data_IF_688650815326
#
_entry.id   IF_688650815326
#
_cell.length_a   1.000
_cell.length_b   1.000
_cell.length_c   1.000
_cell.angle_alpha   90.00
_cell.angle_beta   90.00
_cell.angle_gamma   90.00
#
_symmetry.space_group_name_H-M   'P 1'
#
loop_
_entity.id
_entity.type
_entity.pdbx_description
1 polymer ?
#
# COMPACT_ATOMS: atom_id res chain seq x y z
N UNK A 1 3.90 -10.70 -6.17
CA UNK A 1 4.89 -11.14 -7.48
C UNK A 1 4.38 -11.09 -8.80
N UNK A 2 3.51 -11.69 -8.68
CA UNK A 2 2.50 -11.87 -10.20
C UNK A 2 2.69 -10.83 -10.66
N UNK A 3 1.87 -9.11 -10.48
CA UNK A 3 2.00 -8.56 -11.44
C UNK A 3 3.34 -8.03 -11.82
N UNK A 4 4.90 -8.29 -10.78
CA UNK A 4 5.89 -8.10 -11.51
C UNK A 4 6.05 -8.86 -12.37
N UNK A 5 6.22 -10.38 -12.33
CA UNK A 5 6.50 -11.46 -13.07
C UNK A 5 5.31 -11.29 -14.61
N UNK A 6 4.54 -10.41 -14.96
CA UNK A 6 3.67 -10.17 -15.74
C UNK A 6 4.55 -9.08 -17.19
N UNK A 7 4.77 -8.12 -16.25
CA UNK A 7 6.00 -7.22 -16.58
C UNK A 7 7.39 -7.56 -17.10
N UNK A 8 8.00 -8.12 -16.50
CA UNK A 8 9.07 -9.03 -16.69
C UNK A 8 9.36 -9.83 -18.17
N UNK A 9 8.05 -10.60 -18.05
CA UNK A 9 7.56 -11.87 -19.02
C UNK A 9 7.17 -10.95 -20.44
N UNK A 10 6.58 -9.37 -20.41
CA UNK A 10 6.54 -8.78 -21.42
C UNK A 10 7.61 -8.06 -21.92
N UNK A 11 8.48 -7.82 -20.65
CA UNK A 11 9.68 -7.57 -21.10
C UNK A 11 10.79 -8.24 -22.07
N UNK A 12 10.70 -9.55 -21.56
CA UNK A 12 11.12 -10.53 -22.29
C UNK A 12 10.54 -11.37 -23.74
N UNK A 13 9.04 -11.46 -23.92
CA UNK A 13 8.54 -11.82 -24.71
C UNK A 13 8.35 -10.64 -25.73
N UNK A 14 8.76 -9.45 -25.35
CA UNK A 14 8.44 -8.17 -26.45
C UNK A 14 7.20 -7.52 -27.10
N UNK A 15 6.17 -8.32 -25.81
CA UNK A 15 4.44 -8.45 -26.13
C UNK A 15 3.83 -8.65 -24.88
N UNK A 16 2.65 -8.20 -24.46
CA UNK A 16 1.86 -8.48 -23.59
C UNK A 16 1.73 -10.27 -23.30
N UNK A 17 1.83 -10.92 -22.43
CA UNK A 17 1.62 -12.25 -22.17
C UNK A 17 0.36 -12.50 -22.33
N UNK A 18 0.34 -13.61 -23.05
CA UNK A 18 -1.66 -14.40 -23.54
C UNK A 18 -0.97 -15.35 -22.07
N UNK A 19 -2.89 -16.33 -22.27
CA UNK A 19 -2.73 -17.65 -21.39
C UNK A 19 -1.97 -18.96 -21.78
N UNK A 20 -1.22 -18.72 -22.84
CA UNK A 20 -0.42 -19.41 -23.37
C UNK A 20 0.85 -19.45 -22.57
N UNK A 21 1.42 -18.37 -22.19
CA UNK A 21 2.71 -18.20 -21.18
C UNK A 21 2.53 -18.04 -20.30
N UNK A 22 1.45 -18.83 -19.70
CA UNK A 22 1.12 -18.63 -18.07
C UNK A 22 2.22 -19.68 -17.46
N UNK A 23 2.70 -21.04 -17.89
CA UNK A 23 4.31 -21.11 -17.44
C UNK A 23 4.89 -20.46 -17.48
N UNK A 24 5.21 -19.52 -17.99
CA UNK A 24 6.64 -18.89 -17.96
C UNK A 24 6.11 -16.99 -17.24
N UNK A 25 4.99 -16.86 -16.55
CA UNK A 25 4.73 -15.97 -16.07
C UNK A 25 4.63 -16.34 -14.46
N UNK A 26 4.65 -17.14 -14.51
CA UNK A 26 4.39 -18.41 -13.02
C UNK A 26 5.78 -18.61 -12.86
N UNK A 27 7.12 -19.21 -13.76
CA UNK A 27 8.29 -19.63 -13.66
C UNK A 27 8.99 -18.15 -12.79
N UNK A 28 8.75 -17.01 -13.62
CA UNK A 28 9.34 -15.58 -13.45
C UNK A 28 8.17 -15.67 -11.89
N UNK A 29 7.32 -15.58 -11.61
CA UNK A 29 6.77 -14.78 -10.39
C UNK A 29 7.07 -15.83 -9.32
N UNK A 30 7.61 -16.78 -8.93
CA UNK A 30 8.72 -17.64 -8.22
C UNK A 30 10.08 -17.05 -8.34
N UNK A 31 10.52 -16.82 -9.47
CA UNK A 31 12.04 -16.34 -9.34
C UNK A 31 11.42 -14.84 -8.44
N UNK A 32 10.89 -14.17 -8.92
CA UNK A 32 10.86 -12.68 -8.24
C UNK A 32 10.31 -13.11 -6.82
N UNK A 33 9.59 -14.06 -6.18
CA UNK A 33 9.64 -14.33 -4.39
C UNK A 33 10.86 -14.53 -4.28
N UNK A 34 11.62 -15.55 -4.50
CA UNK A 34 13.28 -15.66 -4.35
C UNK A 34 13.97 -14.46 -3.74
N UNK A 35 13.82 -13.55 -4.96
CA UNK A 35 15.05 -12.26 -5.12
C UNK A 35 14.19 -11.49 -4.11
N UNK A 36 13.30 -11.28 -3.83
CA UNK A 36 12.70 -10.59 -3.13
C UNK A 36 12.81 -10.56 -1.52
N UNK A 37 13.24 -12.26 -1.38
CA UNK A 37 13.14 -12.61 0.20
C UNK A 37 15.02 -12.69 0.37
N UNK A 38 15.80 -12.83 -0.54
CA UNK A 38 16.99 -13.15 -0.71
C UNK A 38 17.74 -11.25 0.38
N UNK A 39 17.32 -10.29 0.06
CA UNK A 39 17.69 -9.12 0.69
C UNK A 39 17.51 -8.88 2.40
N UNK A 40 16.33 -9.48 2.62
CA UNK A 40 15.72 -9.91 3.96
C UNK A 40 17.01 -10.88 4.73
N UNK A 41 17.16 -11.86 4.05
CA UNK A 41 18.22 -12.46 4.85
C UNK A 41 19.36 -12.16 4.58
N UNK A 42 20.46 -11.86 3.82
CA UNK A 42 21.67 -11.21 3.61
C UNK A 42 21.63 -9.87 3.88
N UNK A 43 22.45 -9.11 4.98
CA UNK A 43 22.93 -7.63 5.03
C UNK A 43 22.47 -7.12 6.51
N UNK A 44 23.59 -7.12 7.24
CA UNK A 44 23.43 -6.37 8.86
C UNK A 44 22.06 -6.12 8.98
N UNK A 45 22.15 -5.02 8.99
CA UNK A 45 20.67 -4.55 9.69
C UNK A 45 18.98 -4.80 8.51
N UNK A 46 18.61 -5.14 8.69
CA UNK A 46 17.57 -5.06 7.33
C UNK A 46 16.62 -3.95 7.28
N UNK A 47 16.70 -3.25 7.73
CA UNK A 47 15.90 -2.00 8.04
C UNK A 47 16.70 -0.76 6.81
N UNK A 48 18.65 -1.10 7.21
CA UNK A 48 19.01 0.07 6.23
C UNK A 48 19.23 -0.71 4.83
N UNK A 49 19.01 -2.01 4.60
CA UNK A 49 18.58 -2.56 3.44
C UNK A 49 17.20 -1.65 2.46
N UNK A 50 16.49 -2.26 3.22
CA UNK A 50 15.01 -1.75 2.84
C UNK A 50 14.62 -0.02 2.39
N UNK A 51 15.31 0.42 3.51
CA UNK A 51 15.74 1.91 3.03
C UNK A 51 16.57 2.34 2.14
N UNK A 52 17.42 2.15 1.62
CA UNK A 52 18.32 2.03 0.34
C UNK A 52 17.20 1.91 -1.02
N UNK A 53 16.75 0.49 -1.01
CA UNK A 53 15.91 0.04 -1.77
C UNK A 53 14.58 0.87 -2.12
N UNK A 54 14.23 1.43 -0.96
CA UNK A 54 12.68 2.07 -1.54
C UNK A 54 13.42 3.65 -1.27
N UNK A 55 14.49 4.31 -1.45
CA UNK A 55 14.60 5.37 -1.86
C UNK A 55 14.89 5.74 -2.69
N UNK A 56 15.35 4.88 -3.61
CA UNK A 56 16.03 4.43 -5.35
C UNK A 56 14.47 4.29 -5.56
N UNK A 57 13.64 3.57 -5.28
CA UNK A 57 12.47 3.05 -6.09
C UNK A 57 11.73 4.50 -5.87
N UNK A 58 11.35 5.48 -4.88
CA UNK A 58 10.51 6.53 -4.76
C UNK A 58 11.58 7.80 -5.67
N UNK A 59 12.63 7.75 -5.92
CA UNK A 59 13.45 8.58 -6.53
C UNK A 59 13.27 7.71 -8.22
N UNK A 60 13.81 7.27 -8.70
CA UNK A 60 13.46 6.60 -9.81
C UNK A 60 11.75 6.62 -10.36
N UNK A 61 11.08 5.93 -9.68
CA UNK A 61 9.92 6.41 -10.21
C UNK A 61 8.79 7.42 -10.09
N UNK A 62 9.14 8.72 -9.05
CA UNK A 62 8.70 9.50 -9.43
C UNK A 62 9.11 10.73 -10.20
N UNK A 63 10.19 10.52 -10.53
CA UNK A 63 11.12 11.42 -11.37
C UNK A 63 10.67 10.38 -13.30
N UNK A 64 10.59 9.19 -13.34
CA UNK A 64 9.96 8.67 -14.19
C UNK A 64 8.36 9.43 -14.60
N UNK A 65 7.94 9.52 -13.84
CA UNK A 65 6.13 9.80 -14.04
C UNK A 65 6.17 11.54 -14.09
N UNK A 66 6.96 12.13 -13.41
CA UNK A 66 7.11 13.32 -14.00
C UNK A 66 7.71 13.76 -14.92
N UNK A 67 8.79 13.05 -15.33
CA UNK A 67 9.48 13.19 -16.62
C UNK A 67 8.28 12.77 -18.18
N UNK A 68 7.40 11.36 -17.48
CA UNK A 68 6.86 11.68 -18.96
C UNK A 68 5.14 12.58 -18.48
N UNK A 69 5.36 13.15 -17.32
CA UNK A 69 4.42 13.82 -17.19
C UNK A 69 3.96 15.59 -17.68
N UNK A 70 6.09 16.01 -17.38
CA UNK A 70 5.66 17.02 -18.07
C UNK A 70 5.84 17.04 -19.79
N UNK A 71 6.48 16.08 -20.45
CA UNK A 71 6.84 15.65 -21.68
C UNK A 71 5.94 15.39 -22.81
N UNK A 72 5.11 14.54 -22.19
CA UNK A 72 3.92 13.69 -22.91
C UNK A 72 2.90 13.53 -22.65
N UNK A 73 2.35 14.52 -21.50
CA UNK A 73 1.32 14.74 -20.80
C UNK A 73 0.57 16.01 -21.06
N UNK A 74 -0.52 15.76 -21.70
CA UNK A 74 -1.53 16.94 -22.13
C UNK A 74 -1.96 18.17 -20.67
N UNK A 75 -1.99 19.56 -21.23
CA UNK A 75 -2.40 20.24 -20.40
C UNK A 75 -3.74 19.87 -19.45
N UNK A 76 -4.36 19.52 -20.45
CA UNK A 76 -5.94 18.86 -20.13
C UNK A 76 -5.92 17.23 -18.97
N UNK A 77 -4.95 16.52 -18.98
CA UNK A 77 -4.85 15.51 -18.61
C UNK A 77 -4.07 15.57 -16.90
N UNK A 78 -3.20 17.24 -16.82
CA UNK A 78 -3.25 17.29 -15.53
C UNK A 78 -3.96 18.32 -14.87
N UNK A 79 -5.25 18.79 -15.63
CA UNK A 79 -6.15 19.81 -15.25
C UNK A 79 -7.34 18.41 -14.38
N UNK A 80 -7.19 17.61 -15.30
CA UNK A 80 -8.33 16.67 -14.97
C UNK A 80 -7.82 15.67 -14.04
N UNK A 81 -6.53 15.77 -13.77
CA UNK A 81 -5.95 14.83 -12.26
C UNK A 81 -6.19 15.41 -11.07
N UNK A 82 -5.52 17.00 -11.50
CA UNK A 82 -5.46 17.87 -10.22
C UNK A 82 -6.73 18.53 -9.93
N UNK A 83 -8.09 18.52 -10.60
CA UNK A 83 -8.82 19.24 -10.38
C UNK A 83 -9.90 17.77 -9.57
N UNK A 84 -9.56 16.91 -10.33
CA UNK A 84 -10.06 15.20 -9.38
C UNK A 84 -9.84 15.27 -7.85
N UNK A 85 -8.86 16.14 -7.55
CA UNK A 85 -8.89 16.17 -5.80
C UNK A 85 -9.75 16.84 -5.28
N UNK A 86 -10.59 17.90 -5.81
CA UNK A 86 -11.08 19.11 -5.13
C UNK A 86 -12.51 18.70 -5.70
N UNK A 87 -12.44 17.56 -6.23
CA UNK A 87 -14.35 17.15 -7.42
C UNK A 87 -14.88 16.60 -5.54
N UNK A 88 -15.16 17.53 -4.54
CA UNK A 88 -16.08 16.71 -3.62
C UNK A 88 -17.63 16.37 -4.03
N UNK A 89 -17.97 15.47 -3.52
CA UNK A 89 -19.60 15.16 -3.50
C UNK A 89 -19.86 14.26 -4.66
N UNK A 90 -18.91 14.31 -6.03
CA UNK A 90 -19.27 13.37 -7.10
C UNK A 90 -19.45 12.10 -6.76
N UNK A 91 -20.61 11.32 -7.55
CA UNK A 91 -21.18 9.94 -6.95
C UNK A 91 -21.27 8.95 -8.24
N UNK A 92 -20.93 7.99 -8.35
CA UNK A 92 -21.50 7.40 -9.25
C UNK A 92 -23.39 7.03 -9.23
N UNK A 93 -23.70 7.40 -10.28
CA UNK A 93 -25.29 6.97 -10.49
C UNK A 93 -25.61 6.15 -11.98
N UNK A 94 -26.53 5.31 -11.88
CA UNK A 94 -26.90 4.61 -13.14
C UNK A 94 -27.38 5.66 -14.19
N UNK A 95 -27.12 5.74 -15.42
CA UNK A 95 -26.87 6.14 -16.80
C UNK A 95 -28.27 6.03 -17.42
N UNK A 96 -28.98 4.74 -16.96
CA UNK A 96 -30.20 4.05 -17.63
C UNK A 96 -29.96 3.52 -18.55
N UNK A 97 -28.68 3.45 -19.33
CA UNK A 97 -28.23 2.49 -20.47
C UNK A 97 -27.17 1.33 -19.93
N UNK A 98 -27.35 1.13 -18.60
CA UNK A 98 -26.59 0.17 -18.19
C UNK A 98 -24.87 0.78 -17.88
N UNK A 99 -25.12 1.36 -17.53
CA UNK A 99 -23.54 2.49 -17.78
C UNK A 99 -23.92 3.14 -16.18
N UNK A 100 -22.72 3.70 -16.00
CA UNK A 100 -22.47 4.71 -14.81
C UNK A 100 -22.01 6.30 -15.61
N UNK A 101 -22.38 7.39 -15.17
CA UNK A 101 -22.43 8.78 -14.88
C UNK A 101 -21.65 9.16 -13.40
N UNK A 102 -20.96 10.27 -13.53
CA UNK A 102 -20.64 10.78 -12.55
C UNK A 102 -21.63 11.71 -12.45
N UNK A 103 -22.33 12.45 -11.01
CA UNK A 103 -23.05 13.58 -10.96
C UNK A 103 -22.25 14.27 -9.45
N UNK A 104 -22.48 15.45 -9.16
CA UNK A 104 -22.37 15.62 -7.95
C UNK A 104 -23.22 15.64 -7.13
N UNK A 105 -23.60 15.37 -5.78
CA UNK A 105 -24.28 14.80 -5.16
C UNK A 105 -25.33 16.11 -4.49
N UNK A 106 -24.62 17.35 -4.37
CA UNK A 106 -24.86 18.52 -3.43
C UNK A 106 -25.68 19.17 -4.44
N UNK A 107 -25.39 19.21 -6.16
CA UNK A 107 -26.14 20.08 -7.32
C UNK A 107 -27.08 19.10 -7.23
N UNK A 108 -27.29 17.90 -7.23
CA UNK A 108 -28.44 17.31 -7.91
C UNK A 108 -29.56 17.28 -6.90
N UNK A 109 -28.60 17.59 -5.55
CA UNK A 109 -29.73 17.75 -4.59
C UNK A 109 -30.70 19.01 -4.87
N UNK A 110 -29.37 19.73 -4.74
CA UNK A 110 -29.92 22.06 -5.38
C UNK A 110 -31.30 21.53 -5.87
N UNK A 111 -30.82 20.69 -7.48
CA UNK A 111 -31.39 20.72 -8.64
C UNK A 111 -33.05 19.91 -8.39
N UNK A 112 -32.71 18.69 -7.71
CA UNK A 112 -34.37 17.63 -7.58
C UNK A 112 -35.00 17.86 -6.21
N UNK A 113 -34.42 18.12 -5.41
CA UNK A 113 -34.46 18.39 -4.02
C UNK A 113 -34.24 16.95 -2.86
N UNK A 114 -33.94 16.31 -4.24
CA UNK A 114 -33.45 14.75 -3.11
C UNK A 114 -32.05 14.20 -3.49
N UNK A 115 -31.60 13.27 -2.79
CA UNK A 115 -29.93 12.75 -3.28
C UNK A 115 -30.42 12.05 -4.38
N UNK A 116 -28.72 11.85 -5.30
CA UNK A 116 -28.95 10.92 -6.27
C UNK A 116 -28.58 9.28 -5.77
N UNK A 117 -29.46 8.98 -6.82
CA UNK A 117 -29.18 7.07 -6.06
C UNK A 117 -27.84 6.45 -6.43
N UNK A 118 -27.12 6.51 -5.62
CA UNK A 118 -25.73 6.27 -5.72
C UNK A 118 -25.68 4.66 -6.42
N UNK A 119 -24.77 4.42 -7.61
CA UNK A 119 -24.68 3.19 -8.24
C UNK A 119 -23.18 2.15 -7.19
N UNK A 120 -23.84 1.09 -6.61
CA UNK A 120 -22.80 0.68 -5.80
C UNK A 120 -21.72 -0.66 -6.74
N UNK A 121 -21.94 -0.39 -7.68
CA UNK A 121 -21.56 -1.55 -8.94
C UNK A 121 -19.62 -1.31 -8.22
N UNK A 122 -19.55 0.04 -8.65
CA UNK A 122 -17.90 0.15 -7.95
C UNK A 122 -17.37 0.24 -7.01
N UNK A 123 -18.28 0.29 -5.76
CA UNK A 123 -18.15 0.27 -4.55
C UNK A 123 -16.87 -0.17 -3.34
N UNK A 124 -16.56 -1.60 -4.51
CA UNK A 124 -15.67 -2.54 -4.12
C UNK A 124 -14.17 -1.63 -4.70
N UNK A 125 -14.24 -1.44 -5.72
CA UNK A 125 -13.06 -0.49 -6.13
C UNK A 125 -12.63 0.82 -5.42
N UNK A 126 -13.85 1.49 -5.00
CA UNK A 126 -13.52 2.67 -4.29
C UNK A 126 -13.00 2.57 -2.72
N UNK A 127 -13.42 1.45 -2.21
CA UNK A 127 -13.12 0.70 -0.92
C UNK A 127 -11.58 0.24 -1.23
N UNK A 128 -11.18 0.04 -2.21
CA UNK A 128 -9.70 -1.03 -2.23
C UNK A 128 -8.96 0.14 -2.63
N UNK A 129 -8.96 1.67 -3.23
CA UNK A 129 -8.30 2.61 -3.53
C UNK A 129 -8.71 3.04 -1.82
N UNK A 130 -9.75 3.45 -1.36
CA UNK A 130 -8.94 3.87 0.21
C UNK A 130 -8.45 2.99 1.42
N UNK A 131 -8.61 1.60 1.10
CA UNK A 131 -7.64 0.61 2.07
C UNK A 131 -6.37 0.85 1.58
N UNK A 132 -6.12 1.46 0.08
CA UNK A 132 -4.34 1.45 -0.05
C UNK A 132 -4.03 2.92 0.01
N UNK A 133 -4.86 3.68 0.21
CA UNK A 133 -4.09 5.69 0.91
C UNK A 133 -3.66 5.25 1.59
N UNK A 134 -2.03 5.70 1.59
CA UNK A 134 -1.32 5.91 2.56
C UNK A 134 -0.49 4.43 2.97
N UNK A 135 -0.29 4.42 4.13
CA UNK A 135 0.70 2.87 4.61
C UNK A 135 0.05 1.40 4.07
N UNK A 136 -1.83 1.66 3.98
CA UNK A 136 -2.23 0.29 3.86
C UNK A 136 -2.54 -0.37 4.87
N UNK A 137 -3.54 -0.76 5.41
CA UNK A 137 -3.93 -1.60 6.23
C UNK A 137 -3.48 -0.99 7.72
N UNK A 138 -2.61 -2.38 7.97
CA UNK A 138 -1.75 -2.38 8.92
C UNK A 138 -0.29 -1.79 8.83
N UNK A 139 0.52 -1.22 7.92
CA UNK A 139 1.32 -0.73 7.66
C UNK A 139 1.79 0.54 8.56
N UNK A 140 0.92 1.44 8.90
CA UNK A 140 1.30 2.59 10.04
C UNK A 140 2.29 1.80 11.11
N UNK A 141 1.64 0.62 11.82
CA UNK A 141 2.13 0.08 12.95
C UNK A 141 3.71 0.08 12.35
N UNK A 142 4.22 -0.40 11.23
CA UNK A 142 4.97 -1.07 10.48
C UNK A 142 6.61 0.69 10.93
N UNK A 143 5.61 1.86 10.69
CA UNK A 143 6.51 3.11 11.13
C UNK A 143 7.36 3.39 12.86
N UNK A 144 6.39 2.46 13.45
CA UNK A 144 6.87 2.68 14.90
C UNK A 144 7.63 1.46 15.21
N UNK A 145 8.11 0.81 14.19
CA UNK A 145 9.06 -0.39 14.01
C UNK A 145 9.81 -0.03 13.41
N UNK A 146 10.24 0.97 12.39
CA UNK A 146 11.15 2.04 11.81
C UNK A 146 12.16 2.70 12.47
N UNK A 147 10.97 3.65 13.36
CA UNK A 147 11.68 4.64 14.35
C UNK A 147 12.50 3.98 15.24
N UNK A 148 11.73 2.35 16.05
CA UNK A 148 12.73 2.07 16.94
C UNK A 148 13.85 1.54 16.38
N UNK A 149 14.00 1.07 15.07
CA UNK A 149 15.56 0.47 14.65
C UNK A 149 15.86 1.15 13.87
N UNK A 150 15.57 2.35 14.01
CA UNK A 150 16.17 3.90 13.75
C UNK A 150 17.02 4.32 14.92
N UNK A 151 16.44 4.20 16.05
CA UNK A 151 17.39 4.21 17.22
C UNK A 151 16.91 5.76 17.60
N UNK A 152 15.35 6.30 17.11
CA UNK A 152 15.22 7.36 17.72
C UNK A 152 14.31 6.84 18.74
N UNK A 153 14.10 8.21 19.63
CA UNK A 153 13.62 8.48 20.95
C UNK A 153 14.45 6.95 22.07
N UNK A 154 13.52 6.30 22.44
CA UNK A 154 13.42 5.15 23.18
C UNK A 154 14.07 3.10 22.43
N UNK A 155 13.61 4.03 21.58
CA UNK A 155 14.50 3.03 19.94
C UNK A 155 16.36 3.00 20.20
N UNK A 156 16.48 3.71 20.76
CA UNK A 156 18.12 3.68 21.10
C UNK A 156 18.81 2.68 22.12
N UNK A 157 17.57 2.13 23.05
CA UNK A 157 17.44 1.52 24.11
C UNK A 157 17.75 0.50 23.95
N UNK A 158 16.51 -0.16 22.90
CA UNK A 158 15.98 -0.98 22.57
C UNK A 158 17.05 -2.45 21.62
N UNK A 159 17.27 -1.33 20.36
CA UNK A 159 18.44 -1.85 19.49
C UNK A 159 16.93 -2.30 18.32
N UNK A 160 17.77 -2.68 17.12
CA UNK A 160 16.99 -3.08 15.85
C UNK A 160 16.97 -4.82 15.69
N UNK A 161 16.07 -5.03 15.01
CA UNK A 161 16.28 -6.58 14.18
C UNK A 161 17.39 -6.39 13.14
N UNK A 162 18.27 -7.77 14.08
CA UNK A 162 19.04 -8.06 13.34
C UNK A 162 19.01 -9.35 12.15
N UNK A 163 19.91 -8.89 11.08
CA UNK A 163 19.63 -9.94 9.79
C UNK A 163 20.36 -11.07 10.37
N UNK A 164 20.15 -12.35 9.45
CA UNK A 164 20.61 -13.85 9.39
C UNK A 164 21.78 -13.79 9.86
N UNK A 165 22.74 -12.65 9.05
CA UNK A 165 24.07 -12.41 9.01
C UNK A 165 24.28 -11.60 9.51
N UNK A 166 24.73 -11.03 10.75
CA UNK A 166 25.39 -10.00 11.30
C UNK A 166 24.32 -9.15 12.55
N UNK A 167 24.20 -8.17 12.96
CA UNK A 167 24.02 -7.28 13.61
C UNK A 167 23.52 -7.39 15.20
N UNK A 168 23.44 -6.06 15.94
CA UNK A 168 23.11 -5.88 17.52
C UNK A 168 22.25 -7.08 17.46
N UNK A 169 21.27 -7.51 18.94
CA UNK A 169 20.83 -8.41 19.23
C UNK A 169 19.60 -6.95 19.79
N UNK A 170 18.58 -7.26 19.34
CA UNK A 170 17.26 -6.41 20.03
C UNK A 170 16.72 -6.92 21.09
N UNK A 171 16.30 -5.81 22.27
CA UNK A 171 16.37 -6.28 22.95
C UNK A 171 14.51 -5.42 23.78
N UNK A 172 13.54 -6.51 23.34
CA UNK A 172 12.20 -6.55 23.40
C UNK A 172 11.93 -6.17 24.99
N UNK A 173 10.65 -5.34 24.81
CA UNK A 173 10.55 -5.36 26.22
C UNK A 173 8.51 -5.42 26.04
N UNK A 174 7.76 -6.48 26.89
CA UNK A 174 6.41 -6.83 26.81
C UNK A 174 5.91 -5.99 27.66
N UNK A 175 6.67 -4.79 28.16
CA UNK A 175 6.22 -3.59 29.21
C UNK A 175 6.12 -2.36 28.86
N UNK A 176 4.94 -1.88 28.35
CA UNK A 176 5.14 -0.23 27.97
C UNK A 176 5.98 0.77 29.57
N UNK A 177 6.66 0.97 28.98
CA UNK A 177 7.10 2.21 29.81
C UNK A 177 6.85 3.88 29.25
N UNK A 178 6.31 4.48 30.64
CA UNK A 178 6.44 5.89 29.95
C UNK A 178 7.22 6.77 30.60
N UNK A 179 7.77 7.99 30.13
CA UNK A 179 9.00 8.36 30.81
C UNK A 179 8.84 9.40 31.86
N UNK A 180 9.14 10.03 33.14
CA UNK A 180 8.89 10.65 34.07
C UNK A 180 8.53 12.11 33.64
N UNK A 181 7.11 12.17 33.96
CA UNK A 181 6.67 13.41 33.43
C UNK A 181 7.08 14.85 34.19
N UNK A 182 8.10 15.30 33.86
CA UNK A 182 8.55 16.85 33.83
C UNK A 182 9.04 17.55 32.93
N UNK A 183 9.30 18.88 33.40
CA UNK A 183 9.86 19.96 32.10
C UNK A 183 10.40 19.76 31.20
N UNK A 184 11.76 18.89 31.58
CA UNK A 184 12.76 18.60 29.89
C UNK A 184 11.88 17.73 29.41
N UNK A 185 11.35 17.08 29.80
CA UNK A 185 10.57 15.30 29.07
C UNK A 185 9.89 16.05 28.87
N UNK A 186 8.71 17.00 28.93
CA UNK A 186 7.74 17.51 28.32
C UNK A 186 8.01 18.17 27.28
N UNK A 187 9.43 19.03 27.29
CA UNK A 187 9.72 19.76 26.54
C UNK A 187 9.98 18.89 25.12
N UNK A 188 10.91 18.02 25.35
CA UNK A 188 11.50 16.80 24.85
C UNK A 188 10.48 16.86 23.97
N UNK A 189 9.44 15.84 24.29
CA UNK A 189 8.04 15.42 23.98
C UNK A 189 7.35 16.44 22.86
N UNK A 190 7.12 17.86 23.62
CA UNK A 190 6.68 18.58 22.39
C UNK A 190 8.06 18.84 21.25
N UNK A 191 8.80 18.81 21.42
CA UNK A 191 9.85 18.74 20.20
C UNK A 191 9.58 17.75 18.93
N UNK A 192 9.76 16.06 20.06
CA UNK A 192 9.05 15.21 18.84
C UNK A 192 7.64 15.46 18.30
N UNK A 193 6.69 15.97 18.53
CA UNK A 193 5.53 16.21 18.54
C UNK A 193 5.75 17.49 16.98
N UNK A 194 6.57 18.32 16.56
CA UNK A 194 6.97 19.54 16.08
C UNK A 194 7.49 18.41 14.79
N UNK A 195 8.65 17.51 15.08
CA UNK A 195 8.88 16.94 13.93
C UNK A 195 8.06 15.90 13.26
N UNK A 196 7.22 15.01 14.28
CA UNK A 196 6.20 14.51 13.38
C UNK A 196 5.43 14.65 12.76
N UNK A 197 4.70 16.35 13.30
CA UNK A 197 4.05 16.78 12.37
C UNK A 197 4.63 17.67 11.36
N UNK A 198 6.17 17.87 11.37
CA UNK A 198 6.62 18.53 10.20
C UNK A 198 6.91 16.86 9.03
N UNK A 199 7.45 15.71 9.31
CA UNK A 199 7.52 15.10 8.87
C UNK A 199 6.25 14.27 7.78
N UNK A 200 4.53 14.29 8.67
CA UNK A 200 3.68 14.18 8.23
C UNK A 200 3.30 15.29 6.89
N UNK A 201 3.18 16.37 7.19
CA UNK A 201 2.72 17.49 6.45
C UNK A 201 3.51 17.91 4.90
N UNK A 202 5.08 17.80 5.17
CA UNK A 202 5.45 18.73 4.43
C UNK A 202 6.45 17.10 3.49
N UNK A 203 6.56 16.25 4.18
CA UNK A 203 7.07 14.91 3.79
C UNK A 203 6.00 13.67 3.28
N UNK A 204 5.13 13.13 4.30
CA UNK A 204 4.82 12.00 3.67
C UNK A 204 3.15 12.66 3.16
N UNK A 205 2.47 13.69 3.26
CA UNK A 205 1.67 13.97 2.93
C UNK A 205 1.00 14.35 0.86
N UNK A 206 2.42 15.37 1.05
CA UNK A 206 2.62 15.65 -0.25
C UNK A 206 3.73 14.85 -1.12
N UNK A 207 4.26 13.29 -0.58
CA UNK A 207 4.37 12.57 -1.09
C UNK A 207 3.45 11.54 -1.56
N UNK A 208 2.33 11.48 -0.52
CA UNK A 208 1.65 10.44 -0.82
C UNK A 208 0.56 11.31 -2.12
N UNK A 209 0.46 12.08 -1.70
CA UNK A 209 -0.30 13.05 -3.56
C UNK A 209 0.43 12.71 -4.64
N UNK A 210 1.74 13.17 -4.39
CA UNK A 210 2.73 13.08 -5.78
C UNK A 210 2.18 11.52 -6.05
N UNK A 211 2.75 10.48 -5.08
CA UNK A 211 2.50 8.71 -5.70
C UNK A 211 1.52 8.85 -6.42
N UNK A 212 0.08 9.14 -5.78
CA UNK A 212 -1.24 9.23 -6.27
C UNK A 212 -0.75 9.75 -7.96
N UNK A 213 -0.87 11.24 -7.85
CA UNK A 213 -1.25 12.01 -8.84
C UNK A 213 -0.14 11.89 -10.05
N UNK A 214 1.05 11.14 -10.36
CA UNK A 214 1.81 11.25 -11.07
C UNK A 214 1.78 9.72 -11.98
N UNK A 215 1.66 8.53 -11.56
CA UNK A 215 1.26 7.60 -12.34
C UNK A 215 -0.55 7.66 -12.54
N UNK A 216 -1.05 8.72 -12.27
CA UNK A 216 -2.57 8.68 -12.60
C UNK A 216 -2.27 9.60 -13.93
N UNK A 217 -1.40 10.13 -13.75
CA UNK A 217 -1.54 11.02 -15.48
C UNK A 217 -1.11 10.06 -16.66
N UNK A 218 0.04 9.36 -15.93
CA UNK A 218 0.16 8.37 -17.54
C UNK A 218 -1.47 7.33 -17.46
N UNK A 219 -2.06 7.05 -16.75
CA UNK A 219 -3.01 6.15 -16.66
C UNK A 219 -4.58 7.32 -17.89
N UNK A 220 -4.33 8.24 -17.37
CA UNK A 220 -5.65 8.93 -18.35
C UNK A 220 -4.80 9.18 -19.85
N UNK A 221 -3.48 9.68 -19.41
CA UNK A 221 -3.28 9.88 -21.27
C UNK A 221 -2.95 8.94 -21.71
N UNK A 222 -2.68 7.84 -22.05
CA UNK A 222 -2.26 6.65 -22.03
C UNK A 222 -3.10 5.49 -22.09
N UNK A 223 -3.84 5.22 -20.91
CA UNK A 223 -4.72 3.87 -20.92
C UNK A 223 -5.73 3.72 -22.22
N UNK A 224 -6.10 4.28 -22.23
CA UNK A 224 -7.42 4.46 -23.53
C UNK A 224 -6.96 3.90 -24.57
N UNK A 225 -5.77 4.59 -25.16
CA UNK A 225 -4.93 4.10 -26.58
C UNK A 225 -4.38 2.75 -26.46
N UNK A 226 -4.81 1.71 -25.22
CA UNK A 226 -4.55 0.48 -25.32
C UNK A 226 -5.51 -0.33 -26.15
N UNK A 227 -5.27 -1.35 -26.53
CA UNK A 227 -6.16 -2.38 -27.00
C UNK A 227 -6.65 -2.94 -26.25
N UNK A 228 -6.27 -2.93 -25.02
CA UNK A 228 -6.35 -3.99 -23.80
C UNK A 228 -7.45 -3.16 -22.50
N UNK A 229 -7.98 -1.91 -23.23
CA UNK A 229 -8.13 -1.28 -22.23
C UNK A 229 -9.65 -1.32 -22.69
N UNK A 230 -10.77 -1.76 -20.98
CA UNK A 230 -11.88 -2.35 -20.82
C UNK A 230 -12.35 -3.45 -20.83
N UNK A 231 -11.20 -4.53 -21.62
CA UNK A 231 -11.34 -5.56 -21.60
C UNK A 231 -10.95 -6.23 -20.41
N UNK A 232 -11.53 -7.46 -20.22
CA UNK A 232 -11.17 -8.44 -18.97
C UNK A 232 -10.44 -9.39 -19.27
N UNK A 233 -8.95 -9.13 -20.09
CA UNK A 233 -7.82 -9.73 -20.34
C UNK A 233 -6.85 -10.10 -18.92
N UNK A 234 -6.75 -11.44 -18.88
CA UNK A 234 -5.51 -12.22 -18.34
C UNK A 234 -4.20 -11.08 -18.32
N UNK A 235 -3.53 -11.26 -17.55
CA UNK A 235 -2.46 -10.12 -17.45
C UNK A 235 -2.53 -8.38 -17.70
N UNK A 236 -3.72 -8.38 -18.32
CA UNK A 236 -3.87 -6.84 -18.73
C UNK A 236 -3.24 -5.59 -17.87
N UNK A 237 -4.08 -5.59 -16.42
CA UNK A 237 -4.46 -4.71 -15.18
C UNK A 237 -2.92 -4.01 -15.06
N UNK A 238 -1.34 -4.49 -14.95
CA UNK A 238 -0.16 -4.47 -14.60
C UNK A 238 0.45 -3.70 -15.99
N UNK A 239 -0.25 -4.01 -17.40
CA UNK A 239 0.58 -3.79 -18.65
C UNK A 239 -0.53 -2.26 -19.09
N UNK A 240 -1.49 -2.14 -19.09
CA UNK A 240 -2.32 -1.22 -19.86
C UNK A 240 -1.74 0.44 -19.66
N UNK A 241 -1.21 0.73 -18.53
CA UNK A 241 -0.66 2.44 -19.36
C UNK A 241 0.39 2.08 -19.90
N UNK A 242 1.26 0.83 -20.10
CA UNK A 242 2.70 0.35 -20.61
C UNK A 242 2.30 0.18 -22.37
N UNK A 243 1.34 -0.19 -22.51
CA UNK A 243 0.93 -0.51 -23.55
C UNK A 243 0.05 0.41 -24.23
N UNK A 244 -0.90 1.47 -23.70
CA UNK A 244 -1.35 2.08 -24.22
C UNK A 244 -0.05 3.51 -24.62
N UNK A 245 1.51 3.40 -23.90
CA UNK A 245 2.12 4.40 -24.46
C UNK A 245 2.39 3.70 -26.17
N UNK A 246 2.80 2.70 -26.06
CA UNK A 246 3.35 1.83 -26.76
C UNK A 246 2.38 1.93 -28.51
N UNK A 247 0.62 2.52 -28.02
CA UNK A 247 -0.10 2.62 -29.10
C UNK A 247 -0.81 4.10 -29.38
N UNK A 248 0.08 4.76 -28.50
CA UNK A 248 -0.54 6.18 -28.45
C UNK A 248 0.13 7.22 -29.50
N UNK A 249 -0.65 7.81 -30.05
CA UNK A 249 -0.74 8.38 -31.79
C UNK A 249 0.31 9.77 -31.29
N UNK A 250 0.84 10.21 -32.02
CA UNK A 250 2.00 11.34 -32.00
C UNK A 250 3.28 10.91 -31.54
N UNK A 251 3.47 10.03 -31.20
CA UNK A 251 5.10 9.65 -30.93
C UNK A 251 5.57 8.80 -32.02
N UNK A 252 6.51 8.95 -32.37
CA UNK A 252 7.54 8.24 -33.39
C UNK A 252 7.73 6.71 -32.88
N UNK A 253 8.14 5.68 -33.85
CA UNK A 253 8.02 4.21 -33.26
C UNK A 253 9.10 4.21 -32.00
N UNK A 254 10.46 4.66 -32.20
CA UNK A 254 11.39 4.24 -31.57
C UNK A 254 11.07 5.09 -29.91
N UNK A 255 10.34 6.41 -29.88
CA UNK A 255 9.96 7.07 -29.26
C UNK A 255 8.98 5.84 -27.92
N UNK A 256 8.04 5.54 -28.58
CA UNK A 256 7.22 4.43 -28.34
C UNK A 256 8.10 3.42 -27.77
N UNK A 257 8.69 2.37 -28.37
CA UNK A 257 9.28 1.42 -27.50
C UNK A 257 10.33 2.24 -26.72
N UNK A 258 11.00 3.01 -26.44
CA UNK A 258 11.86 3.35 -25.21
C UNK A 258 10.70 3.63 -23.67
N UNK A 259 9.84 3.99 -24.14
CA UNK A 259 9.07 4.63 -23.25
C UNK A 259 8.08 3.35 -22.64
N UNK A 260 8.02 2.42 -23.56
CA UNK A 260 6.91 1.21 -23.38
C UNK A 260 7.82 0.25 -22.40
N UNK A 261 9.36 -0.02 -22.87
CA UNK A 261 10.80 -0.71 -22.32
C UNK A 261 10.74 0.42 -20.64
N UNK A 262 11.15 1.91 -20.84
CA UNK A 262 11.51 2.30 -19.18
C UNK A 262 10.10 1.86 -18.49
N UNK A 263 8.33 2.05 -18.90
CA UNK A 263 7.76 1.94 -18.04
C UNK A 263 7.41 0.83 -17.64
N UNK A 264 8.00 -0.43 -18.37
CA UNK A 264 7.99 -1.91 -17.51
C UNK A 264 9.03 -1.62 -16.48
N UNK A 265 10.06 -1.21 -16.57
CA UNK A 265 11.11 -1.19 -16.03
C UNK A 265 10.64 -0.54 -14.96
N UNK A 266 10.14 0.60 -15.05
CA UNK A 266 9.73 1.39 -13.44
C UNK A 266 8.69 0.85 -12.77
N UNK A 267 7.97 0.27 -13.39
CA UNK A 267 6.52 -0.75 -12.76
C UNK A 267 7.66 -1.99 -11.71
N UNK A 268 8.34 -2.49 -12.58
CA UNK A 268 8.99 -3.96 -11.89
C UNK A 268 9.86 -2.89 -10.36
N UNK A 269 9.99 -1.70 -10.34
CA UNK A 269 10.77 -0.69 -9.35
C UNK A 269 9.66 -0.41 -8.17
N UNK A 270 8.47 -0.47 -8.64
CA UNK A 270 7.24 -0.41 -8.11
C UNK A 270 6.94 -1.31 -7.04
N UNK A 271 6.61 -2.84 -7.83
CA UNK A 271 6.23 -4.14 -7.28
C UNK A 271 6.98 -4.92 -6.75
N UNK A 272 8.38 -4.79 -7.24
CA UNK A 272 9.68 -5.58 -6.23
C UNK A 272 9.99 -4.99 -4.74
N UNK A 273 10.08 -3.94 -4.49
CA UNK A 273 10.70 -3.11 -3.64
C UNK A 273 9.09 -3.35 -2.42
N UNK A 274 8.50 -3.15 -2.88
CA UNK A 274 7.02 -3.16 -2.19
C UNK A 274 6.63 -4.50 -1.70
N UNK A 275 6.83 -5.59 -2.32
CA UNK A 275 6.86 -6.72 -1.31
C UNK A 275 7.99 -7.39 -1.17
N UNK A 276 9.04 -6.65 -1.10
CA UNK A 276 10.15 -6.41 0.05
C UNK A 276 9.71 -6.50 1.44
N UNK A 277 9.54 -4.82 1.56
CA UNK A 277 8.32 -4.12 2.76
C UNK A 277 7.81 -4.94 3.30
N UNK A 278 6.45 -5.76 2.47
CA UNK A 278 5.17 -6.17 2.74
C UNK A 278 5.87 -7.36 3.72
N UNK A 279 7.31 -8.12 3.18
CA UNK A 279 7.51 -9.69 3.83
C UNK A 279 8.38 -9.20 5.20
N UNK A 280 9.03 -7.98 5.05
CA UNK A 280 9.42 -7.37 6.54
C UNK A 280 8.59 -7.38 7.14
N UNK A 281 7.81 -6.61 6.99
CA UNK A 281 6.91 -5.60 7.81
C UNK A 281 5.90 -7.03 8.45
N UNK A 282 5.02 -7.87 7.86
CA UNK A 282 4.29 -9.06 8.34
C UNK A 282 5.28 -9.98 9.07
N UNK A 283 6.74 -9.94 8.90
CA UNK A 283 7.39 -11.05 9.75
C UNK A 283 7.83 -10.30 11.31
N UNK A 284 8.28 -8.62 11.17
CA UNK A 284 8.58 -8.03 12.44
C UNK A 284 6.96 -7.74 13.04
N UNK A 285 6.03 -7.45 12.52
CA UNK A 285 4.65 -7.30 13.31
C UNK A 285 4.38 -8.80 14.34
N UNK A 286 4.10 -9.64 13.41
CA UNK A 286 4.03 -11.31 14.41
C UNK A 286 5.12 -11.41 14.88
N UNK A 287 6.33 -11.16 15.26
CA UNK A 287 7.45 -10.94 15.87
C UNK A 287 7.18 -10.70 17.10
N UNK A 288 6.82 -9.42 17.22
CA UNK A 288 6.38 -8.73 18.22
C UNK A 288 4.59 -9.23 18.77
N UNK A 289 4.21 -9.35 18.30
CA UNK A 289 2.63 -9.71 19.14
C UNK A 289 2.84 -10.96 19.80
N UNK A 290 3.37 -12.26 18.89
CA UNK A 290 3.95 -13.52 19.45
C UNK A 290 4.40 -13.34 20.46
N UNK A 291 5.86 -12.61 20.70
CA UNK A 291 7.03 -12.52 21.33
C UNK A 291 6.18 -11.23 22.86
N UNK A 292 5.19 -10.50 22.29
CA UNK A 292 4.94 -9.91 23.50
C UNK A 292 3.77 -10.49 23.90
N UNK A 293 2.42 -10.72 23.56
CA UNK A 293 1.41 -11.50 23.82
C UNK A 293 1.29 -12.73 24.63
N UNK A 294 2.51 -13.22 23.91
CA UNK A 294 2.54 -15.40 24.58
C UNK A 294 2.83 -15.16 25.67
N UNK A 295 3.07 -15.34 26.95
CA UNK A 295 3.84 -15.95 28.66
C UNK A 295 4.63 -16.55 28.04
N UNK A 296 4.20 -18.35 27.51
CA UNK A 296 4.87 -18.91 26.53
C UNK A 296 6.35 -19.08 26.19
N UNK A 297 5.66 -18.08 24.77
CA UNK A 297 7.26 -17.54 24.21
C UNK A 297 8.23 -17.09 24.69
N UNK A 298 7.98 -16.03 25.51
CA UNK A 298 8.95 -15.43 26.54
C UNK A 298 9.59 -16.15 27.02
N UNK A 299 9.08 -17.00 28.09
CA UNK A 299 9.73 -18.21 28.64
C UNK A 299 10.84 -18.63 27.87
N UNK A 300 10.33 -19.49 26.99
CA UNK A 300 10.21 -20.19 25.90
C UNK A 300 12.13 -19.60 25.56
N UNK A 301 11.53 -18.01 24.75
CA UNK A 301 12.92 -17.43 23.45
C UNK A 301 13.06 -15.95 24.77
N UNK A 302 13.83 -15.55 24.93
CA UNK A 302 14.79 -14.45 25.34
C UNK A 302 14.32 -13.32 24.10
N UNK A 303 14.30 -12.07 25.27
CA UNK A 303 14.33 -10.51 24.23
C UNK A 303 15.51 -11.23 23.11
N UNK A 304 16.81 -11.23 23.26
CA UNK A 304 17.62 -11.81 22.50
C UNK A 304 17.17 -12.46 21.54
N UNK A 305 16.56 -13.72 21.54
CA UNK A 305 16.30 -14.51 20.50
C UNK A 305 14.89 -14.47 19.54
N UNK A 306 14.72 -13.27 20.03
CA UNK A 306 13.18 -12.74 19.02
C UNK A 306 13.56 -12.60 17.30
N UNK A 307 14.63 -12.77 16.90
CA UNK A 307 15.09 -13.06 15.44
C UNK A 307 15.04 -14.44 15.36
N UNK A 308 14.90 -15.46 16.16
CA UNK A 308 14.44 -16.82 15.84
C UNK A 308 12.70 -16.28 15.27
N UNK A 309 12.28 -16.15 16.05
CA UNK A 309 11.01 -16.19 15.75
C UNK A 309 10.42 -14.78 14.55
N UNK A 310 11.34 -14.16 14.35
CA UNK A 310 11.18 -13.63 13.05
C UNK A 310 11.46 -14.05 11.87
N UNK A 311 12.64 -15.27 11.73
CA UNK A 311 12.85 -16.05 10.52
C UNK A 311 12.08 -17.06 10.47
N UNK A 312 11.13 -17.90 11.48
CA UNK A 312 10.07 -18.80 11.31
C UNK A 312 9.31 -18.48 10.86
N UNK A 313 8.93 -17.37 10.87
CA UNK A 313 7.21 -16.64 10.91
C UNK A 313 7.54 -16.02 9.26
N UNK A 314 9.19 -15.86 9.37
CA UNK A 314 9.24 -15.32 7.03
C UNK A 314 9.58 -16.67 6.15
N UNK A 315 10.13 -17.93 7.00
CA UNK A 315 10.04 -18.77 6.79
C UNK A 315 8.33 -19.37 6.05
N UNK A 316 7.51 -19.33 6.93
CA UNK A 316 6.32 -19.80 6.93
C UNK A 316 5.64 -19.09 5.79
N UNK A 317 5.62 -17.84 5.80
CA UNK A 317 5.34 -16.37 5.11
C UNK A 317 5.29 -16.83 3.71
N UNK A 318 6.85 -17.41 3.55
CA UNK A 318 7.36 -17.38 2.47
C UNK A 318 6.88 -18.63 1.75
N UNK A 319 6.72 -19.75 2.67
CA UNK A 319 6.14 -21.24 2.18
C UNK A 319 4.46 -21.22 1.56
N UNK A 320 4.14 -20.24 2.89
CA UNK A 320 2.63 -19.74 2.12
C UNK A 320 2.74 -19.02 0.79
N UNK A 321 3.34 -18.55 0.71
CA UNK A 321 3.13 -17.45 -0.69
C UNK A 321 3.91 -18.25 -1.85
N UNK A 322 4.05 -19.25 -1.59
CA UNK A 322 4.62 -20.11 -2.75
C UNK A 322 3.24 -21.20 -2.78
N UNK A 323 2.53 -21.67 -1.81
CA UNK A 323 1.52 -22.36 -2.19
C UNK A 323 0.36 -21.80 -2.31
N UNK A 324 -0.01 -20.34 -1.80
CA UNK A 324 -1.07 -19.66 -2.75
C UNK A 324 -0.84 -19.11 -4.09
N UNK A 325 0.62 -18.85 -4.24
CA UNK A 325 0.71 -18.67 -5.83
C UNK A 325 -0.16 -20.05 -6.41
N UNK A 326 0.68 -21.01 -6.17
CA UNK A 326 0.08 -22.73 -6.94
C UNK A 326 -1.34 -22.54 -6.75
N UNK A 327 -1.56 -22.83 -5.88
CA UNK A 327 -3.64 -22.54 -5.85
C UNK A 327 -3.90 -21.57 -7.09
N UNK A 328 -3.29 -20.03 -7.04
CA UNK A 328 -4.08 -19.19 -7.97
C UNK A 328 -3.34 -19.98 -9.13
N UNK A 329 -2.46 -20.01 -9.61
CA UNK A 329 -2.34 -20.96 -10.64
C UNK A 329 -3.07 -22.47 -11.46
N UNK A 330 -3.81 -22.80 -10.10
CA UNK A 330 -4.42 -24.08 -10.76
C UNK A 330 -5.74 -23.26 -10.88
N UNK A 331 -6.53 -22.63 -10.21
CA UNK A 331 -7.71 -21.76 -10.25
C UNK A 331 -8.36 -21.02 -11.34
N UNK A 332 -6.99 -20.05 -12.39
CA UNK A 332 -7.14 -19.33 -13.34
C UNK A 332 -7.81 -17.48 -12.79
N UNK A 333 -7.73 -17.56 -11.15
CA UNK A 333 -8.35 -16.79 -10.57
C UNK A 333 -7.27 -15.12 -11.19
N UNK A 334 -7.90 -14.49 -11.45
CA UNK A 334 -7.28 -13.01 -12.06
C UNK A 334 -6.66 -12.69 -10.52
N UNK A 335 -5.20 -12.11 -10.77
CA UNK A 335 -4.36 -11.54 -9.66
C UNK A 335 -5.43 -10.21 -9.52
N UNK A 336 -6.16 -9.63 -10.23
CA UNK A 336 -6.81 -8.14 -9.80
C UNK A 336 -7.88 -8.20 -8.68
N UNK A 337 -8.87 -9.71 -8.66
CA UNK A 337 -9.40 -9.93 -7.69
C UNK A 337 -8.90 -9.99 -6.08
N UNK A 338 -7.67 -10.42 -6.18
CA UNK A 338 -6.94 -10.49 -4.75
C UNK A 338 -6.63 -8.85 -4.67
N UNK A 339 -5.83 -8.38 -5.35
CA UNK A 339 -5.58 -7.40 -4.47
C UNK A 339 -6.84 -6.24 -4.01
N UNK A 340 -8.41 -6.94 -4.96
CA UNK A 340 -8.90 -5.78 -4.50
C UNK A 340 -9.64 -6.69 -3.24
N UNK A 341 -9.69 -7.30 -2.63
CA UNK A 341 -10.24 -8.50 -1.90
C UNK A 341 -9.27 -7.60 -0.81
N UNK A 342 -8.20 -8.16 -0.64
CA UNK A 342 -6.82 -7.67 0.49
C UNK A 342 -7.03 -5.97 0.52
N UNK A 343 -7.19 -5.22 -0.40
CA UNK A 343 -7.68 -3.74 -0.32
C UNK A 343 -8.60 -3.49 0.53
N UNK A 344 -10.11 -4.11 0.38
CA UNK A 344 -10.88 -4.26 1.22
C UNK A 344 -10.89 -4.67 2.49
N UNK A 345 -10.13 -5.60 2.72
CA UNK A 345 -9.78 -6.12 3.95
C UNK A 345 -8.55 -5.39 4.91
N UNK A 346 -8.15 -4.37 4.15
CA UNK A 346 -7.68 -3.08 4.72
C UNK A 346 -8.26 -2.06 5.30
N UNK A 347 -9.44 -1.96 5.30
CA UNK A 347 -10.48 -0.88 5.13
C UNK A 347 -10.75 -1.75 7.32
N UNK A 348 -11.00 -2.86 7.00
CA UNK A 348 -11.24 -3.40 8.43
C UNK A 348 -10.04 -3.14 9.51
N UNK A 349 -9.32 -3.78 8.73
CA UNK A 349 -7.62 -3.49 9.79
C UNK A 349 -7.87 -1.73 10.38
N UNK A 350 -7.93 -0.73 9.33
CA UNK A 350 -7.48 0.33 9.13
C UNK A 350 -8.61 0.82 10.57
N UNK A 351 -10.09 0.46 9.98
CA UNK A 351 -11.15 1.15 11.11
C UNK A 351 -10.95 0.45 12.76
N UNK A 352 -10.30 -0.69 12.45
CA UNK A 352 -10.33 -1.13 14.01
C UNK A 352 -9.19 -0.29 14.49
N UNK A 353 -8.01 -0.19 13.98
CA UNK A 353 -6.52 0.36 14.15
C UNK A 353 -7.11 1.78 14.78
N UNK A 354 -7.84 2.60 14.61
CA UNK A 354 -8.06 4.00 14.44
C UNK A 354 -9.07 3.98 16.13
N UNK A 355 -10.00 3.12 16.17
CA UNK A 355 -10.68 3.02 17.44
C UNK A 355 -9.63 2.51 18.60
N UNK A 356 -8.55 1.61 18.34
CA UNK A 356 -7.85 1.19 19.31
C UNK A 356 -6.82 1.99 19.47
N UNK A 357 -6.08 2.69 18.86
CA UNK A 357 -5.07 3.98 18.91
C UNK A 357 -5.74 5.22 19.58
N UNK A 358 -6.86 5.45 19.33
CA UNK A 358 -8.07 6.73 20.18
C UNK A 358 -7.80 5.83 21.47
N UNK A 359 -8.67 4.58 22.04
CA UNK A 359 -8.71 4.22 22.52
C UNK A 359 -7.06 4.29 23.68
N UNK A 360 -6.45 3.91 23.14
CA UNK A 360 -4.61 3.65 23.94
C UNK A 360 -4.16 4.92 24.25
N UNK A 361 -4.40 6.15 23.69
CA UNK A 361 -4.08 7.23 23.64
C UNK A 361 -5.01 8.10 24.25
N UNK A 362 -6.02 7.73 24.64
CA UNK A 362 -6.66 8.40 25.70
C UNK A 362 -6.53 8.05 27.03
N UNK A 363 -6.74 6.90 27.08
CA UNK A 363 -6.75 6.02 28.91
C UNK A 363 -5.72 5.36 29.40
N UNK A 364 -4.83 5.02 28.10
CA UNK A 364 -3.37 4.68 28.86
C UNK A 364 -2.22 5.69 28.64
N UNK A 365 -2.24 6.71 28.48
CA UNK A 365 -1.55 7.81 28.67
C UNK A 365 -1.60 8.59 29.72
N UNK A 366 -0.58 9.62 30.46
CA UNK A 366 -1.22 10.39 31.31
C UNK A 366 -1.62 11.68 30.73
N UNK A 367 -2.37 12.44 31.32
CA UNK A 367 -3.31 13.63 30.87
C UNK A 367 -2.30 14.76 29.97
N UNK A 368 -1.08 13.95 29.99
CA UNK A 368 -0.02 15.54 29.63
C UNK A 368 0.28 15.33 28.48
N UNK A 369 0.49 13.67 27.96
CA UNK A 369 0.65 13.10 26.94
C UNK A 369 -0.88 13.25 25.86
N UNK A 370 -1.74 13.25 26.17
CA UNK A 370 -2.83 12.75 25.60
C UNK A 370 -3.10 13.53 24.55
N UNK A 371 -3.45 12.97 22.99
CA UNK A 371 -4.00 14.09 21.73
C UNK A 371 -5.23 15.35 22.41
N UNK A 372 -4.75 16.13 21.98
CA UNK A 372 -5.95 17.04 22.04
C UNK A 372 -7.18 16.74 21.23
N UNK A 373 -8.36 17.03 21.39
CA UNK A 373 -9.39 17.06 21.27
C UNK A 373 -9.51 16.84 19.63
N UNK A 374 -8.83 17.69 18.98
CA UNK A 374 -9.13 17.88 17.31
C UNK A 374 -8.65 16.81 16.62
N UNK A 375 -7.37 15.84 17.65
CA UNK A 375 -6.87 15.04 16.43
C UNK A 375 -7.32 13.93 17.15
N UNK A 376 -8.21 14.02 17.93
CA UNK A 376 -9.09 12.71 18.64
C UNK A 376 -10.19 12.49 17.90
N UNK A 377 -10.63 13.72 17.24
CA UNK A 377 -12.03 13.58 16.28
C UNK A 377 -11.40 13.64 14.68
N UNK A 378 -10.27 13.86 14.80
CA UNK A 378 -9.72 13.12 13.18
C UNK A 378 -9.61 11.95 12.96
N UNK A 379 -9.05 11.04 14.35
CA UNK A 379 -8.89 9.69 14.26
C UNK A 379 -10.20 8.69 14.28
N UNK A 380 -11.22 9.51 14.88
CA UNK A 380 -12.42 8.93 15.12
C UNK A 380 -13.04 8.60 13.65
N UNK A 381 -12.79 9.76 12.93
CA UNK A 381 -13.59 9.94 11.75
C UNK A 381 -12.95 9.33 10.53
N UNK A 382 -11.24 9.07 10.78
CA UNK A 382 -10.91 8.17 9.73
C UNK A 382 -11.56 6.75 10.23
N UNK A 383 -11.77 6.22 11.57
CA UNK A 383 -12.40 4.61 11.86
C UNK A 383 -13.73 4.58 11.79
N UNK A 384 -14.59 5.67 11.51
CA UNK A 384 -16.09 5.57 10.94
C UNK A 384 -15.96 5.24 9.17
N UNK A 385 -15.31 6.33 8.76
CA UNK A 385 -14.58 6.14 7.32
C UNK A 385 -14.81 5.18 6.68
N UNK A 386 -13.76 4.36 7.52
CA UNK A 386 -13.00 3.36 7.17
C UNK A 386 -13.84 1.85 7.46
N UNK A 387 -14.07 1.68 8.77
CA UNK A 387 -15.48 0.69 8.85
C UNK A 387 -16.87 0.75 7.97
N UNK A 388 -17.43 1.96 7.79
CA UNK A 388 -18.41 2.41 7.25
C UNK A 388 -17.85 1.90 5.56
N UNK A 389 -17.20 2.51 5.37
CA UNK A 389 -16.51 1.25 3.74
C UNK A 389 -16.95 0.06 4.20
N UNK A 390 -15.62 -0.36 4.79
CA UNK A 390 -15.42 -2.08 4.91
C UNK A 390 -17.40 -2.39 5.42
N UNK A 391 -18.08 -2.08 5.86
CA UNK A 391 -19.30 -2.14 6.17
C UNK A 391 -20.50 -2.49 4.82
N UNK A 392 -20.72 -0.91 4.07
CA UNK A 392 -20.88 -1.03 2.53
C UNK A 392 -19.95 -2.38 1.47
N UNK A 393 -19.10 -2.46 1.58
CA UNK A 393 -18.22 -3.61 0.79
C UNK A 393 -19.18 -4.82 1.21
N UNK A 394 -19.19 -5.33 2.97
CA UNK A 394 -19.70 -6.17 2.84
C UNK A 394 -21.06 -6.56 2.53
N UNK A 395 -22.11 -5.19 2.56
CA UNK A 395 -23.51 -5.79 2.71
C UNK A 395 -23.64 -5.44 1.07
N UNK A 396 -22.95 -4.81 0.13
CA UNK A 396 -23.36 -5.07 -1.50
C UNK A 396 -22.45 -5.83 -1.78
N UNK A 397 -21.64 -6.76 -1.57
CA UNK A 397 -20.55 -7.64 -2.38
C UNK A 397 -20.75 -8.52 -1.58
N UNK A 398 -20.60 -9.22 -0.23
CA UNK A 398 -20.80 -10.73 0.06
C UNK A 398 -21.53 -10.61 0.29
N UNK A 399 -22.90 -9.96 0.99
CA UNK A 399 -24.19 -10.79 1.26
C UNK A 399 -25.14 -11.15 0.42
N UNK A 400 -24.86 -10.47 -0.63
CA UNK A 400 -25.38 -11.36 -1.89
C UNK A 400 -25.07 -12.28 -2.02
N UNK A 401 -24.19 -13.30 -1.95
CA UNK A 401 -23.28 -14.84 -2.14
C UNK A 401 -23.75 -15.52 -1.14
N UNK A 402 -24.65 -14.95 -0.35
CA UNK A 402 -25.02 -16.35 0.95
C UNK A 402 -26.89 -15.87 0.62
N UNK A 403 -27.23 -14.70 0.20
CA UNK A 403 -28.74 -14.32 0.39
C UNK A 403 -29.42 -15.13 -1.06
N UNK A 404 -28.42 -14.87 -2.43
CA UNK A 404 -28.80 -15.02 -3.57
C UNK A 404 -29.03 -16.22 -3.81
#
# INVERSE_FOLDING_TARGET
>A
STNAAVLLASLYLGHPPTTDNAWLVNAIAYFCLAVVVLPVLVGGKVYNMIQIVMTIKVFVVLSFCLFIGLFFVSASGWSDVFSGFFKFGNVPVADGQGGEKVVNAFTYFAANGEFPVIELSSIALLGAFAGYAGGGGLGNATYSNFVRDKGWGMGSQVGAIASAVGGRKVTLSHIGKVFPIDADNLRKWKGWWRYILTDQFFIWMPGCFMGMALPALLSIEFATSSPMFGLNLDYSQPLIAADGIRHAEGLTPSTRETLWVMTLIVGLMVFLPSQMSIVDDFSRRWTDIIWSGNKRVRERFDSHQASRIYYTILACYVIWSFISATIFLMFGNAPALMVLVIANLNNVALGFTAFHVWWVNTRMLPPELRPRWYNQLGILSCGFMYCGLATLVFIVKIVPLFTG
#
